data_IF_818664412071
#
_entry.id   IF_818664412071
#
_cell.length_a   1.000
_cell.length_b   1.000
_cell.length_c   1.000
_cell.angle_alpha   90.00
_cell.angle_beta   90.00
_cell.angle_gamma   90.00
#
_symmetry.space_group_name_H-M   'P 1'
#
loop_
_entity.id
_entity.type
_entity.pdbx_description
1 polymer ?
#
# COMPACT_ATOMS: atom_id res chain seq x y z
N UNK A 1 -1.56 4.37 19.04
CA UNK A 1 -0.13 4.04 18.17
C UNK A 1 0.03 5.33 17.93
N UNK A 2 0.98 6.08 17.45
CA UNK A 2 1.87 7.40 16.94
C UNK A 2 0.86 7.74 15.47
N UNK A 3 0.92 6.85 14.81
CA UNK A 3 0.43 6.66 13.12
C UNK A 3 -0.94 7.09 13.34
N UNK A 4 -1.88 6.59 14.22
CA UNK A 4 -2.97 6.50 14.27
C UNK A 4 -3.20 8.61 14.81
N UNK A 5 -2.41 8.79 15.52
CA UNK A 5 -2.53 9.98 16.40
C UNK A 5 -2.07 10.97 15.24
N UNK A 6 -0.98 10.74 14.65
CA UNK A 6 -0.98 11.82 13.29
C UNK A 6 -2.03 11.90 12.62
N UNK A 7 -2.88 11.06 11.81
CA UNK A 7 -3.53 10.55 11.29
C UNK A 7 -4.64 11.43 11.83
N UNK A 8 -5.06 11.65 12.81
CA UNK A 8 -6.03 12.05 13.42
C UNK A 8 -6.28 14.32 13.94
N UNK A 9 -4.85 14.43 13.80
CA UNK A 9 -4.63 15.62 14.18
C UNK A 9 -4.74 16.89 12.84
N UNK A 10 -4.68 17.73 12.97
CA UNK A 10 -4.35 19.17 12.51
C UNK A 10 -3.10 18.70 11.55
N UNK A 11 -2.81 18.64 10.27
CA UNK A 11 -1.86 18.50 9.11
C UNK A 11 -1.77 17.03 9.06
N UNK A 12 -2.54 16.42 9.60
CA UNK A 12 -3.08 14.73 8.69
C UNK A 12 -2.88 14.84 7.41
N UNK A 13 -3.13 15.53 6.58
CA UNK A 13 -2.82 16.16 4.85
C UNK A 13 -1.48 15.63 4.60
N UNK A 14 -0.70 16.72 5.37
CA UNK A 14 0.79 16.77 5.40
C UNK A 14 1.22 15.40 5.82
N UNK A 15 0.94 14.97 6.66
CA UNK A 15 1.56 13.63 7.09
C UNK A 15 1.42 12.72 6.13
N UNK A 16 0.35 12.32 5.55
CA UNK A 16 -0.03 11.14 4.43
C UNK A 16 0.25 11.46 3.05
N UNK A 17 0.70 12.55 3.01
CA UNK A 17 1.27 12.68 1.66
C UNK A 17 2.69 12.92 2.10
N UNK A 18 3.50 12.83 3.25
CA UNK A 18 4.65 12.18 3.72
C UNK A 18 5.07 10.70 3.49
N UNK A 19 4.04 9.85 4.28
CA UNK A 19 3.97 8.68 4.36
C UNK A 19 3.99 8.10 3.42
N UNK A 20 2.76 8.79 2.18
CA UNK A 20 2.44 7.92 0.60
C UNK A 20 3.89 7.92 -0.03
N UNK A 21 4.70 9.21 0.06
CA UNK A 21 6.11 9.65 -0.69
C UNK A 21 7.05 8.54 0.32
N UNK A 22 6.90 8.49 1.04
CA UNK A 22 7.77 7.04 1.82
C UNK A 22 7.78 5.62 1.22
N UNK A 23 6.74 5.25 1.19
CA UNK A 23 5.68 4.21 0.46
C UNK A 23 6.28 4.26 -0.82
N UNK A 24 5.71 4.90 -1.48
CA UNK A 24 6.44 5.10 -3.21
C UNK A 24 7.27 5.26 -3.51
N UNK A 25 8.59 5.13 -2.71
CA UNK A 25 9.84 5.42 -2.96
C UNK A 25 10.32 4.37 -2.83
N UNK A 26 9.79 3.58 -1.77
CA UNK A 26 10.44 2.12 -1.97
C UNK A 26 9.86 0.97 -2.37
N UNK A 27 8.57 1.56 -3.58
CA UNK A 27 8.16 0.37 -4.18
C UNK A 27 8.97 0.89 -5.92
N UNK A 28 9.23 2.07 -5.72
CA UNK A 28 10.52 2.41 -7.04
C UNK A 28 11.64 1.86 -6.48
N UNK A 29 12.01 1.87 -5.67
CA UNK A 29 13.60 1.35 -5.32
C UNK A 29 13.86 -0.49 -5.61
N UNK A 30 12.72 -1.04 -5.27
CA UNK A 30 12.04 -2.51 -5.13
C UNK A 30 12.41 -2.77 -6.65
N UNK A 31 11.72 -1.87 -7.61
CA UNK A 31 11.65 -2.15 -8.66
C UNK A 31 13.00 -1.67 -9.63
N UNK A 32 13.70 -0.78 -9.24
CA UNK A 32 15.15 -0.74 -10.10
C UNK A 32 15.95 -1.69 -9.24
N UNK A 33 15.94 -2.08 -8.30
CA UNK A 33 16.60 -2.72 -7.49
C UNK A 33 17.21 -4.42 -7.97
N UNK A 34 15.73 -4.81 -8.85
CA UNK A 34 15.54 -6.55 -8.96
C UNK A 34 15.40 -6.25 -10.49
N UNK A 35 15.52 -4.79 -11.52
CA UNK A 35 15.42 -4.47 -12.91
C UNK A 35 14.55 -5.38 -13.41
N UNK A 36 12.73 -5.17 -12.82
CA UNK A 36 11.98 -5.88 -13.14
C UNK A 36 11.36 -5.07 -14.87
N UNK A 37 11.25 -5.99 -15.94
CA UNK A 37 10.69 -5.76 -17.36
C UNK A 37 9.22 -5.06 -16.63
N UNK A 38 8.68 -4.49 -17.39
CA UNK A 38 7.01 -4.43 -17.34
C UNK A 38 6.61 -5.01 -18.32
N UNK A 39 5.54 -6.04 -18.33
CA UNK A 39 4.97 -6.50 -19.05
C UNK A 39 4.63 -5.59 -20.38
N UNK A 40 4.45 -5.71 -21.65
CA UNK A 40 3.98 -5.25 -22.81
C UNK A 40 2.56 -4.61 -22.89
N UNK A 41 1.98 -5.59 -22.05
CA UNK A 41 0.08 -4.67 -21.97
C UNK A 41 0.00 -3.58 -20.98
N UNK A 42 1.29 -3.40 -20.45
CA UNK A 42 1.42 -2.57 -19.52
C UNK A 42 2.27 -1.18 -20.27
N UNK A 43 2.45 -1.33 -21.28
CA UNK A 43 3.10 -0.14 -22.20
C UNK A 43 2.96 1.35 -21.74
N UNK A 44 1.45 1.85 -21.57
CA UNK A 44 0.93 3.12 -21.22
C UNK A 44 1.31 3.24 -19.69
N UNK A 45 1.89 2.47 -18.78
CA UNK A 45 2.09 2.82 -17.29
C UNK A 45 3.86 2.84 -16.77
N UNK A 46 4.10 3.64 -16.54
CA UNK A 46 5.34 4.01 -16.33
C UNK A 46 5.75 2.90 -14.83
N UNK A 47 7.06 3.01 -14.76
CA UNK A 47 7.24 2.31 -12.89
C UNK A 47 6.59 2.97 -11.61
N UNK A 48 6.63 4.62 -12.15
CA UNK A 48 6.43 5.25 -11.38
C UNK A 48 4.51 4.92 -11.35
N UNK A 49 3.74 4.91 -12.26
CA UNK A 49 2.51 4.81 -11.81
C UNK A 49 1.93 3.62 -11.45
N UNK A 50 2.44 2.86 -11.43
CA UNK A 50 2.66 1.18 -11.38
C UNK A 50 2.72 1.00 -9.91
N UNK A 51 4.03 1.54 -9.58
CA UNK A 51 4.44 2.17 -8.17
C UNK A 51 3.38 2.52 -7.32
N UNK A 52 2.95 3.86 -7.51
CA UNK A 52 1.86 4.80 -7.45
C UNK A 52 0.23 3.52 -7.11
N UNK A 53 -0.06 3.10 -7.93
CA UNK A 53 -0.87 1.87 -7.96
C UNK A 53 -1.16 0.97 -6.35
N UNK A 54 0.20 0.53 -6.40
CA UNK A 54 0.40 -0.34 -5.22
C UNK A 54 0.40 0.54 -3.89
N UNK A 55 1.08 1.64 -3.75
CA UNK A 55 1.63 2.50 -3.07
C UNK A 55 0.49 3.01 -2.52
N UNK A 56 -0.85 3.37 -3.17
CA UNK A 56 -2.17 3.66 -2.60
C UNK A 56 -3.28 2.97 -2.25
N UNK A 57 -2.69 1.66 -2.43
CA UNK A 57 -3.54 0.47 -1.88
C UNK A 57 -3.00 0.15 -0.42
N UNK A 58 -1.93 0.30 -0.29
CA UNK A 58 -1.20 0.21 1.06
C UNK A 58 -1.80 0.80 1.96
N UNK A 59 -1.61 2.20 1.14
CA UNK A 59 -1.44 3.75 2.34
C UNK A 59 -3.11 3.50 2.47
N UNK A 60 -4.24 3.47 2.29
CA UNK A 60 -5.39 3.13 2.28
C UNK A 60 -5.76 1.91 3.14
N UNK A 61 -5.43 1.21 2.86
CA UNK A 61 -5.27 -0.09 3.92
C UNK A 61 -4.55 -0.05 5.14
N UNK A 62 -3.66 0.49 5.36
CA UNK A 62 -2.44 1.30 6.71
C UNK A 62 -4.02 1.87 7.52
N UNK A 63 -3.93 3.34 6.92
CA UNK A 63 -5.07 3.88 7.40
C UNK A 63 -6.02 3.62 7.94
N UNK A 64 -6.94 2.76 7.00
CA UNK A 64 -8.14 2.13 7.25
C UNK A 64 -8.12 1.20 8.88
N UNK A 65 -6.76 0.32 9.10
CA UNK A 65 -6.62 -0.37 10.20
C UNK A 65 -6.26 0.29 11.36
N UNK A 66 -5.47 1.59 11.06
CA UNK A 66 -5.68 2.27 12.10
C UNK A 66 -6.47 3.45 13.19
N UNK A 67 -7.21 3.78 11.99
CA UNK A 67 -8.27 4.66 12.36
C UNK A 67 -9.84 4.20 12.31
N UNK A 68 -10.22 2.90 12.12
CA UNK A 68 -11.21 2.04 11.98
C UNK A 68 -11.51 1.14 13.25
N UNK A 69 -12.18 1.30 14.14
CA UNK A 69 -12.38 0.72 15.66
C UNK A 69 -12.41 -0.66 15.38
N UNK A 70 -13.22 -0.99 14.00
CA UNK A 70 -13.56 -2.59 13.50
C UNK A 70 -12.31 -3.05 13.03
N UNK A 71 -10.99 -2.89 12.44
CA UNK A 71 -10.08 -2.97 12.13
C UNK A 71 -8.66 -2.86 13.08
N UNK A 72 -8.76 -2.20 13.43
CA UNK A 72 -7.80 -2.14 14.97
C UNK A 72 -7.42 -3.36 15.56
N UNK A 73 -8.59 -4.02 15.74
CA UNK A 73 -8.28 -5.29 16.87
C UNK A 73 -7.58 -6.30 16.15
N UNK A 74 -7.45 -6.49 14.51
CA UNK A 74 -6.69 -7.67 13.56
C UNK A 74 -5.11 -7.22 14.37
N UNK A 75 -4.23 -8.44 14.46
CA UNK A 75 -3.02 -8.21 14.65
C UNK A 75 -2.61 -7.85 13.43
N UNK A 76 -1.42 -7.22 13.72
CA UNK A 76 -0.39 -6.79 12.62
C UNK A 76 0.44 -7.60 11.38
N UNK A 77 0.37 -8.91 12.44
CA UNK A 77 0.83 -9.65 11.29
C UNK A 77 -0.44 -10.38 10.41
N UNK A 78 -1.37 -10.56 10.65
CA UNK A 78 -2.98 -10.87 10.21
C UNK A 78 -2.77 -9.81 9.13
N UNK A 79 -3.16 -8.75 9.25
CA UNK A 79 -2.79 -7.28 8.34
C UNK A 79 -1.72 -7.58 7.17
N UNK A 80 -0.72 -7.62 7.71
CA UNK A 80 0.57 -8.15 7.05
C UNK A 80 0.33 -8.97 5.96
N UNK A 81 -0.14 -10.40 5.95
CA UNK A 81 -0.24 -11.49 5.51
C UNK A 81 -1.30 -11.27 4.65
N UNK A 82 -2.69 -10.59 4.87
CA UNK A 82 -3.36 -9.88 3.96
C UNK A 82 -3.30 -9.47 3.13
N UNK A 83 -1.91 -8.10 3.20
CA UNK A 83 -1.98 -7.25 2.34
C UNK A 83 -0.86 -8.55 1.11
N UNK A 84 0.44 -8.97 1.85
CA UNK A 84 0.48 -9.79 0.69
C UNK A 84 0.31 -10.69 0.24
N UNK A 85 -1.10 -11.36 0.45
CA UNK A 85 -1.55 -12.22 -0.45
C UNK A 85 -2.23 -11.20 -1.91
N UNK A 86 -2.89 -10.12 -1.20
CA UNK A 86 -3.36 -9.05 -1.84
C UNK A 86 -2.10 -9.09 -3.75
N UNK A 87 -1.02 -8.83 -2.66
CA UNK A 87 0.09 -8.20 -3.90
C UNK A 87 0.46 -9.43 -4.53
N UNK A 88 0.60 -10.69 -4.31
CA UNK A 88 0.66 -11.67 -4.91
C UNK A 88 -0.41 -12.74 -5.81
N UNK A 89 -1.61 -12.17 -5.69
CA UNK A 89 -2.70 -13.05 -6.59
C UNK A 89 -3.28 -11.88 -6.94
N UNK A 90 -4.14 -12.12 -8.35
CA UNK A 90 -4.92 -12.06 -8.81
C UNK A 90 -6.32 -11.18 -8.58
N UNK A 91 -7.01 -10.10 -9.01
CA UNK A 91 -8.81 -10.36 -8.25
C UNK A 91 -9.31 -11.44 -8.45
N UNK A 92 -9.02 -11.95 -9.37
CA UNK A 92 -9.77 -13.50 -9.54
C UNK A 92 -9.86 -15.13 -8.95
N UNK A 93 -8.52 -14.21 -7.80
CA UNK A 93 -7.92 -15.08 -7.31
C UNK A 93 -8.23 -15.26 -5.98
N UNK A 94 -8.35 -13.83 -5.62
CA UNK A 94 -8.51 -13.53 -4.18
C UNK A 94 -10.00 -14.16 -3.55
N UNK A 95 -11.11 -14.28 -3.99
CA UNK A 95 -12.21 -14.60 -3.75
C UNK A 95 -11.95 -16.15 -3.63
N UNK A 96 -13.13 -17.19 -2.84
CA UNK A 96 -13.28 -18.27 -2.38
C UNK A 96 -14.46 -18.44 -3.81
N UNK A 97 -14.02 -19.60 -3.61
CA UNK A 97 -15.65 -20.50 -4.92
C UNK A 97 -16.76 -20.83 -3.90
#
# INVERSE_FOLDING_TARGET
>A
NLYSKLFTINGQNSFEEVFEQDIHNFFIKILEKYDFKINKKLLLLSRENISKYYCMGMVYIIKTWMLDEKYRIIPSEDMYEGYIFLLTHSLLDIFEK
#
